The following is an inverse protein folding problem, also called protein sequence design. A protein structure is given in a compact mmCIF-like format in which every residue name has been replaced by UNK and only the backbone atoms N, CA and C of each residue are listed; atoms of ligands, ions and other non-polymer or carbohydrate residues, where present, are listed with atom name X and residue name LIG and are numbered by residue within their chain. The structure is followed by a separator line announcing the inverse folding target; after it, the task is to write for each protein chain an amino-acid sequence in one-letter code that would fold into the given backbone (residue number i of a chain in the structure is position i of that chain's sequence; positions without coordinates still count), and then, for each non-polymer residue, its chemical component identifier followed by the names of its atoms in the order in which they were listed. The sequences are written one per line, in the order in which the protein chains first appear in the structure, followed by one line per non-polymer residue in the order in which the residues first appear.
data_IF_884473615128
#
_entry.id   IF_884473615128
#
_cell.length_a   1.000
_cell.length_b   1.000
_cell.length_c   1.000
_cell.angle_alpha   90.00
_cell.angle_beta   90.00
_cell.angle_gamma   90.00
#
_symmetry.space_group_name_H-M   'P 1'
#
loop_
_entity.id
_entity.type
_entity.pdbx_description
1 polymer ?
#
# COMPACT_ATOMS: atom_id res chain seq x y z
N UNK A 1 -5.45 -0.66 -5.34
CA UNK A 1 -5.88 0.13 -6.34
C UNK A 1 -6.16 1.89 -5.87
N UNK A 2 -6.80 2.68 -5.67
CA UNK A 2 -6.89 3.94 -5.15
C UNK A 2 -5.51 4.45 -4.78
N UNK A 3 -4.76 4.15 -4.85
CA UNK A 3 -3.22 4.37 -5.13
C UNK A 3 -2.61 4.95 -6.33
N UNK A 4 -2.99 4.42 -7.46
CA UNK A 4 -2.63 4.55 -8.38
C UNK A 4 -3.66 5.99 -9.23
N UNK A 5 -5.22 5.75 -8.83
CA UNK A 5 -5.54 6.98 -8.83
C UNK A 5 -4.91 8.41 -8.26
N UNK A 6 -4.98 8.18 -6.89
CA UNK A 6 -3.90 8.95 -6.49
C UNK A 6 -2.83 10.02 -6.99
N UNK A 7 -1.65 8.92 -7.45
CA UNK A 7 -0.95 9.14 -8.50
C UNK A 7 -0.77 9.90 -9.50
N UNK A 8 -2.11 9.81 -10.23
CA UNK A 8 -2.70 10.04 -11.72
C UNK A 8 -2.88 11.61 -11.08
N UNK A 9 -4.09 11.73 -10.27
CA UNK A 9 -3.96 13.26 -10.04
C UNK A 9 -2.75 14.28 -9.88
N UNK A 10 -1.77 13.75 -9.76
CA UNK A 10 -0.38 14.17 -9.78
C UNK A 10 -0.15 14.94 -11.42
N UNK A 11 -0.55 14.05 -12.36
CA UNK A 11 -0.35 14.35 -14.02
C UNK A 11 0.93 14.06 -14.25
N UNK A 12 2.17 13.90 -13.29
CA UNK A 12 3.50 13.19 -13.91
C UNK A 12 4.14 14.32 -13.23
N UNK A 13 3.65 15.06 -12.74
CA UNK A 13 4.62 16.51 -12.09
C UNK A 13 5.13 16.31 -10.19
N UNK A 14 6.72 15.85 -10.65
CA UNK A 14 7.06 15.33 -9.56
C UNK A 14 7.01 16.73 -8.39
N UNK A 15 7.26 18.01 -8.95
CA UNK A 15 7.15 19.03 -8.11
C UNK A 15 5.57 19.46 -7.01
N UNK A 16 4.52 18.66 -7.58
CA UNK A 16 3.61 19.05 -6.60
C UNK A 16 3.38 18.03 -5.59
N UNK A 17 4.69 16.90 -5.52
CA UNK A 17 4.65 15.78 -4.55
C UNK A 17 5.36 16.48 -3.17
N UNK A 18 4.54 16.62 -2.50
CA UNK A 18 4.99 17.49 -0.98
C UNK A 18 4.46 19.12 -0.87
N UNK A 19 4.21 19.68 -1.87
CA UNK A 19 3.78 20.88 -1.99
C UNK A 19 1.76 20.99 -1.76
N UNK A 20 1.49 22.12 -1.86
CA UNK A 20 0.10 22.24 -1.18
C UNK A 20 -1.11 22.01 -2.42
N UNK A 21 -0.19 21.52 -3.84
CA UNK A 21 -1.39 20.72 -4.95
C UNK A 21 -1.79 19.10 -4.73
N UNK A 22 -1.67 18.78 -3.44
CA UNK A 22 -2.07 17.30 -2.66
C UNK A 22 -3.94 17.15 -3.10
N UNK A 23 -3.93 15.85 -3.87
CA UNK A 23 -5.48 15.72 -3.99
C UNK A 23 -6.34 15.98 -2.84
N UNK A 24 -7.51 16.51 -2.56
CA UNK A 24 -8.14 16.14 -1.97
C UNK A 24 -8.36 15.37 -1.01
N UNK A 25 -9.50 14.73 0.19
CA UNK A 25 -9.43 14.14 0.81
C UNK A 25 -10.53 13.34 0.28
N UNK A 26 -11.51 14.13 0.19
CA UNK A 26 -12.84 13.73 -0.30
C UNK A 26 -12.96 12.87 -1.90
N UNK A 27 -11.78 13.56 -2.69
CA UNK A 27 -11.43 12.66 -4.26
C UNK A 27 -10.76 11.41 -4.13
N UNK A 28 -10.96 10.98 -2.75
CA UNK A 28 -10.79 9.33 -2.52
C UNK A 28 -12.37 9.00 -2.70
N UNK A 29 -12.93 9.44 -1.96
CA UNK A 29 -14.72 9.06 -2.45
C UNK A 29 -15.50 9.37 -3.25
N UNK A 30 -15.28 10.39 -3.90
CA UNK A 30 -15.83 11.47 -4.77
C UNK A 30 -15.44 11.20 -6.15
N UNK A 31 -14.03 10.61 -6.06
CA UNK A 31 -13.64 10.24 -7.81
C UNK A 31 -12.51 9.13 -8.26
N UNK A 32 -11.89 8.97 -6.88
CA UNK A 32 -10.48 7.87 -7.21
C UNK A 32 -11.57 6.67 -6.96
N UNK A 33 -12.24 6.24 -5.81
CA UNK A 33 -13.05 5.18 -5.23
C UNK A 33 -13.89 4.52 -6.69
N UNK A 34 -14.86 5.61 -7.65
CA UNK A 34 -15.80 5.35 -8.14
C UNK A 34 -15.17 4.79 -9.71
N UNK A 35 -14.03 5.65 -9.76
CA UNK A 35 -13.55 5.19 -11.14
C UNK A 35 -13.02 4.01 -11.59
N UNK A 36 -12.84 3.50 -10.00
CA UNK A 36 -12.33 1.92 -10.13
C UNK A 36 -13.42 1.07 -9.50
N UNK A 37 -14.53 1.39 -9.89
CA UNK A 37 -15.87 0.51 -9.75
C UNK A 37 -15.81 0.10 -8.97
N UNK A 38 -15.26 0.97 -7.26
CA UNK A 38 -15.68 0.62 -6.25
C UNK A 38 -16.51 1.53 -4.96
N UNK A 39 -17.66 0.44 -3.88
CA UNK A 39 -18.62 1.66 -3.50
C UNK A 39 -17.60 2.75 -2.82
N UNK A 40 -18.56 3.98 -2.72
CA UNK A 40 -17.43 4.94 -2.06
C UNK A 40 -17.47 4.93 -0.77
N UNK A 41 -18.93 4.33 -0.28
CA UNK A 41 -19.54 3.96 1.05
C UNK A 41 -19.03 2.90 1.88
N UNK A 42 -18.08 2.37 1.06
CA UNK A 42 -17.84 0.74 1.55
C UNK A 42 -16.22 1.24 1.68
N UNK A 43 -15.49 2.38 0.98
CA UNK A 43 -14.52 2.70 1.21
C UNK A 43 -13.80 3.37 2.98
N UNK A 44 -12.74 2.61 3.38
CA UNK A 44 -12.64 3.19 4.96
C UNK A 44 -11.77 4.68 4.29
N UNK A 45 -11.90 5.57 5.38
CA UNK A 45 -10.97 6.96 5.47
C UNK A 45 -9.52 6.65 5.50
N UNK A 46 -9.19 7.22 4.16
CA UNK A 46 -7.06 7.41 3.96
C UNK A 46 -7.27 8.18 5.50
N UNK A 47 -6.44 7.60 6.22
CA UNK A 47 -5.54 8.27 7.59
C UNK A 47 -3.71 8.44 7.07
N UNK A 48 -3.51 7.86 6.31
CA UNK A 48 -1.79 7.88 6.40
C UNK A 48 -1.50 8.25 4.74
N UNK A 49 -0.78 9.23 4.34
CA UNK A 49 -0.42 8.91 2.78
C UNK A 49 1.33 9.21 2.72
N UNK A 50 2.17 8.29 2.03
CA UNK A 50 3.37 8.17 1.76
C UNK A 50 3.44 8.58 0.38
N UNK A 51 3.97 9.49 -0.52
CA UNK A 51 4.27 9.77 -1.60
C UNK A 51 5.68 10.16 -2.00
N UNK A 52 6.49 9.52 -2.99
CA UNK A 52 7.25 9.57 -3.41
C UNK A 52 7.88 9.50 -5.13
N UNK A 53 8.51 10.81 -5.93
CA UNK A 53 8.53 10.90 -7.04
C UNK A 53 10.07 10.95 -7.47
N UNK A 54 10.58 10.15 -8.49
CA UNK A 54 11.76 10.00 -9.12
C UNK A 54 11.58 9.92 -10.46
N UNK A 55 12.78 10.53 -11.23
CA UNK A 55 13.36 10.79 -13.00
C UNK A 55 13.30 9.25 -13.36
N UNK A 56 13.52 8.19 -12.55
CA UNK A 56 13.99 6.90 -13.15
C UNK A 56 13.03 6.03 -12.23
N UNK A 57 12.64 4.85 -12.50
CA UNK A 57 12.41 3.50 -11.73
C UNK A 57 13.19 3.46 -10.39
N UNK A 58 13.00 3.31 -9.45
CA UNK A 58 13.68 2.93 -8.65
C UNK A 58 13.12 1.89 -7.79
N UNK A 59 14.02 0.59 -7.58
CA UNK A 59 13.17 -0.84 -6.75
C UNK A 59 13.02 -0.48 -5.30
N UNK A 60 12.32 -1.26 -4.71
CA UNK A 60 11.14 -1.11 -3.82
C UNK A 60 12.04 -0.49 -2.39
N UNK A 61 13.19 -1.34 -2.30
CA UNK A 61 14.05 -1.53 -0.90
C UNK A 61 15.03 0.41 -0.68
N UNK A 62 15.07 1.21 -1.82
CA UNK A 62 15.26 2.01 -2.73
C UNK A 62 14.35 3.35 -2.55
N UNK A 63 12.96 3.10 -2.85
CA UNK A 63 11.81 3.73 -2.64
C UNK A 63 11.47 3.90 -1.08
N UNK A 64 11.79 2.77 -0.62
CA UNK A 64 11.28 2.63 1.18
C UNK A 64 12.26 4.30 1.99
N UNK A 65 13.38 3.82 1.40
CA UNK A 65 14.23 5.01 2.07
C UNK A 65 13.36 6.73 1.64
N UNK A 66 13.26 6.38 0.12
CA UNK A 66 12.73 7.66 -0.45
C UNK A 66 11.52 8.39 0.20
N UNK A 67 10.66 7.34 0.87
CA UNK A 67 9.23 7.68 1.69
C UNK A 67 9.48 7.95 3.30
N UNK A 68 10.43 7.16 3.54
CA UNK A 68 10.85 7.50 4.83
C UNK A 68 11.62 8.47 5.08
N UNK A 69 11.85 9.47 4.37
CA UNK A 69 12.82 10.90 4.48
C UNK A 69 12.22 11.73 5.78
N UNK A 70 11.44 11.64 6.40
CA UNK A 70 11.29 12.96 7.37
C UNK A 70 10.65 12.10 8.83
N UNK A 71 10.31 12.81 9.97
CA UNK A 71 9.55 12.19 10.67
C UNK A 71 8.29 11.82 10.87
N UNK A 72 7.73 12.84 10.14
CA UNK A 72 6.01 12.58 9.33
C UNK A 72 5.46 11.19 8.71
N UNK A 73 6.59 11.22 8.02
CA UNK A 73 6.35 9.84 7.51
C UNK A 73 6.83 8.49 7.87
N UNK A 74 7.64 8.65 9.42
CA UNK A 74 7.74 7.80 10.00
C UNK A 74 6.55 7.68 11.34
N UNK A 75 6.11 8.48 11.66
CA UNK A 75 4.85 8.46 12.42
C UNK A 75 3.73 8.27 11.66
N UNK A 76 3.69 8.42 10.51
CA UNK A 76 2.75 7.79 9.73
C UNK A 76 2.60 6.40 9.48
N UNK A 77 4.18 5.98 9.19
CA UNK A 77 4.09 4.73 9.17
C UNK A 77 4.12 3.61 10.97
N UNK A 78 4.26 3.94 11.58
CA UNK A 78 4.37 3.27 13.24
C UNK A 78 3.11 3.84 13.94
N UNK A 79 1.94 4.32 12.92
CA UNK A 79 1.03 4.70 13.70
C UNK A 79 0.19 3.17 13.40
N UNK A 80 -0.19 2.89 14.90
CA UNK A 80 -0.77 1.55 15.11
C UNK A 80 -2.36 1.60 14.73
N UNK A 81 -3.06 2.95 14.52
CA UNK A 81 -4.62 2.69 14.57
C UNK A 81 -4.44 2.56 12.98
N UNK A 82 -3.33 2.39 12.15
CA UNK A 82 -3.31 1.97 10.26
C UNK A 82 -3.55 -0.08 10.54
N UNK A 83 -5.07 -0.08 9.64
CA UNK A 83 -5.55 -1.68 9.64
C UNK A 83 -5.21 -2.25 8.23
N UNK A 84 -5.07 -1.27 7.37
CA UNK A 84 -4.80 -1.52 5.93
C UNK A 84 -3.78 -0.45 4.99
N UNK A 85 -3.45 -1.52 4.47
CA UNK A 85 -2.49 -0.45 3.22
C UNK A 85 -2.61 -1.08 1.84
N UNK A 86 -2.59 0.13 0.98
CA UNK A 86 -2.75 0.10 -0.49
C UNK A 86 -1.43 0.62 -0.74
N UNK A 87 -0.45 0.24 -1.74
CA UNK A 87 -0.06 0.62 -2.78
C UNK A 87 0.40 0.78 -4.05
N UNK A 88 0.93 1.36 -4.54
CA UNK A 88 0.89 1.49 -6.11
C UNK A 88 2.08 2.25 -6.43
N UNK A 89 2.75 1.69 -7.56
CA UNK A 89 3.91 2.10 -8.50
C UNK A 89 3.21 2.79 -9.66
N UNK A 90 3.55 4.05 -10.77
CA UNK A 90 3.55 3.68 -11.85
C UNK A 90 3.94 5.00 -12.38
N UNK A 91 4.93 5.08 -13.27
CA UNK A 91 5.62 6.08 -14.67
C UNK A 91 4.40 6.88 -15.66
N UNK A 92 4.86 7.82 -15.37
CA UNK A 92 3.93 8.34 -16.66
C UNK A 92 3.53 8.03 -18.28
N UNK A 93 2.94 8.76 -18.58
CA UNK A 93 2.79 8.29 -20.39
C UNK A 93 4.43 8.76 -21.32
N UNK A 94 4.94 7.60 -21.44
CA UNK A 94 6.65 7.98 -22.32
C UNK A 94 7.46 7.84 -21.91
N UNK A 95 7.07 7.43 -20.31
CA UNK A 95 8.24 6.83 -19.25
C UNK A 95 9.44 8.20 -18.41
N UNK A 96 9.16 7.94 -17.16
CA UNK A 96 9.36 8.77 -16.92
C UNK A 96 8.55 10.66 -16.36
N UNK A 97 8.78 10.74 -15.47
CA UNK A 97 9.06 10.44 -13.77
C UNK A 97 8.02 9.32 -12.75
N UNK A 98 8.43 8.11 -11.98
CA UNK A 98 7.79 7.20 -11.28
C UNK A 98 7.63 7.93 -10.20
N UNK A 99 6.36 7.31 -9.34
CA UNK A 99 5.48 7.49 -8.54
C UNK A 99 5.58 6.63 -7.67
N UNK A 100 5.68 6.76 -6.27
CA UNK A 100 5.93 5.42 -5.52
C UNK A 100 4.61 6.47 -4.43
N UNK A 101 3.70 5.83 -4.42
CA UNK A 101 2.42 5.84 -3.23
C UNK A 101 2.46 4.63 -2.50
N UNK A 102 1.81 4.77 -1.11
CA UNK A 102 1.05 4.14 0.28
C UNK A 102 0.61 4.53 0.64
N UNK A 103 -0.68 4.14 0.98
CA UNK A 103 -1.81 4.86 1.77
C UNK A 103 -2.62 3.97 2.66
N UNK A 104 -2.70 4.21 3.46
CA UNK A 104 -2.92 3.73 4.99
C UNK A 104 -4.81 4.08 5.56
N UNK A 105 -5.59 3.23 6.06
CA UNK A 105 -6.54 3.34 6.18
C UNK A 105 -7.17 2.92 8.18
N UNK A 106 -7.64 2.98 8.55
CA UNK A 106 -8.32 2.38 9.63
C UNK A 106 -9.53 1.54 9.62
N UNK A 107 -9.46 0.90 8.22
CA UNK A 107 -11.38 0.43 7.68
C UNK A 107 -10.61 -1.64 8.74
N UNK A 108 -11.67 -1.59 8.80
CA UNK A 108 -12.10 -3.01 9.26
C UNK A 108 -11.68 -4.57 8.50
N UNK A 109 -11.53 -5.46 9.56
CA UNK A 109 -10.27 -6.32 9.07
C UNK A 109 -10.54 -7.54 8.27
N UNK A 110 -11.99 -7.23 7.37
CA UNK A 110 -12.03 -8.01 6.43
C UNK A 110 -12.56 -7.95 5.24
N UNK A 111 -12.21 -6.57 4.70
CA UNK A 111 -12.26 -5.92 3.53
C UNK A 111 -12.17 -4.09 3.64
N UNK A 112 -11.51 -3.36 2.71
CA UNK A 112 -10.72 -2.05 2.81
C UNK A 112 -11.93 -1.32 1.55
N UNK A 113 -12.74 -2.45 0.86
CA UNK A 113 -13.45 -1.49 -0.25
C UNK A 113 -14.32 -3.10 -0.45
N UNK A 114 -15.46 -2.36 -1.46
CA UNK A 114 -16.11 -2.95 -2.30
C UNK A 114 -16.18 -2.81 -3.87
N UNK A 115 -15.83 -3.79 -4.85
CA UNK A 115 -16.27 -3.91 -5.81
C UNK A 115 -18.16 -3.86 -6.35
N UNK A 116 -18.48 -2.36 -7.37
CA UNK A 116 -19.31 -2.37 -7.89
C UNK A 116 -20.08 -3.65 -8.41
N UNK A 117 -20.61 -4.59 -8.17
CA UNK A 117 -20.82 -5.82 -8.71
C UNK A 117 -20.37 -7.09 -8.07
N UNK A 118 -19.53 -7.12 -7.14
CA UNK A 118 -18.84 -7.88 -6.57
C UNK A 118 -17.16 -8.17 -6.79
N UNK A 119 -16.77 -7.91 -8.12
CA UNK A 119 -15.91 -8.37 -8.88
C UNK A 119 -14.95 -6.67 -9.52
N UNK A 120 -13.97 -6.97 -8.93
CA UNK A 120 -12.75 -5.59 -9.40
C UNK A 120 -12.87 -5.91 -11.01
N UNK A 121 -13.42 -4.21 -11.69
CA UNK A 121 -13.32 -4.17 -13.17
C UNK A 121 -12.22 -3.70 -13.54
N UNK A 122 -11.18 -5.49 -14.35
CA UNK A 122 -10.11 -4.80 -14.61
C UNK A 122 -10.10 -3.29 -15.47
N UNK A 123 -10.73 -2.72 -16.26
CA UNK A 123 -11.15 -2.07 -17.68
C UNK A 123 -10.84 -0.69 -17.49
N UNK A 124 -9.91 -0.35 -16.81
CA UNK A 124 -9.67 0.89 -16.32
C UNK A 124 -8.39 1.13 -15.74
N UNK A 125 -7.30 1.92 -16.92
CA UNK A 125 -6.32 2.08 -16.30
C UNK A 125 -5.76 3.21 -15.03
N UNK A 126 -4.95 2.61 -14.07
CA UNK A 126 -4.45 3.05 -13.11
C UNK A 126 -6.12 2.57 -12.05
N UNK A 127 -6.63 1.66 -11.82
CA UNK A 127 -7.33 1.19 -10.70
C UNK A 127 -6.84 -0.15 -10.00
N UNK A 128 -6.70 -1.49 -11.16
CA UNK A 128 -6.13 -2.29 -10.45
C UNK A 128 -4.87 -3.27 -11.32
N UNK A 129 -3.73 -3.50 -10.76
CA UNK A 129 -2.44 -3.45 -11.55
C UNK A 129 -2.39 -5.20 -11.66
N UNK A 130 -3.29 -5.59 -11.32
CA UNK A 130 -3.73 -7.64 -11.57
C UNK A 130 -4.94 -7.98 -11.76
N UNK A 131 -5.09 -9.25 -12.09
CA UNK A 131 -6.48 -9.99 -12.60
C UNK A 131 -7.37 -10.05 -11.58
N UNK A 132 -7.12 -9.67 -10.50
CA UNK A 132 -7.65 -9.71 -8.96
C UNK A 132 -7.27 -10.72 -8.10
N UNK A 133 -6.35 -11.39 -9.05
CA UNK A 133 -5.18 -12.38 -7.83
C UNK A 133 -5.37 -12.56 -6.66
N UNK A 134 -5.23 -13.18 -5.41
CA UNK A 134 -5.23 -13.04 -4.42
C UNK A 134 -3.65 -12.78 -3.74
N UNK A 135 -3.24 -11.24 -3.31
CA UNK A 135 -1.90 -10.87 -3.14
C UNK A 135 -1.65 -11.75 -1.61
N UNK A 136 -0.92 -12.92 -1.96
CA UNK A 136 -1.07 -13.37 -0.42
C UNK A 136 0.78 -13.95 -0.13
N UNK A 137 1.64 -13.20 -0.87
CA UNK A 137 3.09 -13.11 -0.38
C UNK A 137 3.17 -13.19 0.99
N UNK A 138 2.63 -12.46 1.69
CA UNK A 138 2.86 -11.92 3.09
C UNK A 138 3.03 -13.22 3.55
N UNK A 139 1.96 -14.21 3.58
CA UNK A 139 2.02 -14.87 4.49
C UNK A 139 2.92 -16.25 4.63
N UNK A 140 3.66 -16.20 3.43
CA UNK A 140 5.31 -17.01 3.43
C UNK A 140 5.87 -17.09 4.36
N UNK A 141 6.14 -15.38 4.39
CA UNK A 141 7.28 -14.59 5.76
C UNK A 141 7.37 -15.03 7.09
N UNK A 142 5.91 -14.59 7.31
CA UNK A 142 5.11 -14.91 8.81
C UNK A 142 5.08 -16.10 9.15
N UNK A 143 4.83 -17.45 8.14
CA UNK A 143 4.85 -18.85 8.59
C UNK A 143 6.06 -19.23 8.66
N UNK A 144 7.25 -18.89 7.89
CA UNK A 144 8.69 -19.14 8.28
C UNK A 144 9.19 -19.27 9.18
N UNK A 145 8.75 -17.17 9.82
CA UNK A 145 9.28 -16.64 10.76
C UNK A 145 8.67 -17.62 12.24
N UNK A 146 6.96 -18.05 12.19
CA UNK A 146 6.36 -18.64 12.84
C UNK A 146 6.94 -19.93 13.39
N UNK A 147 7.41 -20.39 12.18
CA UNK A 147 7.72 -22.12 12.38
C UNK A 147 9.55 -22.19 12.52
N UNK A 148 10.32 -21.19 12.78
CA UNK A 148 11.22 -20.97 13.09
C UNK A 148 11.49 -20.39 14.34
N UNK A 149 10.35 -19.99 15.08
CA UNK A 149 10.57 -19.75 16.83
C UNK A 149 10.00 -20.99 17.27
N UNK A 150 9.02 -22.14 16.27
CA UNK A 150 8.20 -23.59 17.19
C UNK A 150 9.92 -24.32 17.09
N UNK A 151 10.79 -24.18 16.20
CA UNK A 151 11.62 -24.90 16.02
C UNK A 151 12.92 -24.98 16.98
N UNK A 152 12.85 -23.43 17.40
CA UNK A 152 14.09 -23.27 18.14
C UNK A 152 13.36 -23.52 19.41
N UNK A 153 12.01 -23.44 19.78
CA UNK A 153 11.62 -23.81 21.17
C UNK A 153 11.68 -25.35 21.75
N UNK A 154 11.76 -26.15 20.57
CA UNK A 154 11.50 -27.43 20.49
C UNK A 154 13.23 -28.22 20.79
N UNK A 155 13.96 -27.75 19.80
CA UNK A 155 15.28 -27.33 20.39
C UNK A 155 16.12 -27.07 22.27
N UNK A 156 15.40 -26.25 22.46
CA UNK A 156 15.76 -25.55 23.36
C UNK A 156 14.93 -26.92 24.37
N UNK A 157 13.75 -26.80 24.46
CA UNK A 157 13.18 -28.09 25.20
C UNK A 157 13.38 -29.20 25.18
N UNK A 158 14.49 -29.78 24.18
CA UNK A 158 14.99 -30.95 24.11
C UNK A 158 16.22 -30.93 24.77
N UNK A 159 17.27 -30.27 24.98
CA UNK A 159 17.97 -30.16 25.39
C UNK A 159 18.32 -29.66 27.20
N UNK A 160 17.04 -29.27 27.81
CA UNK A 160 17.13 -29.15 29.02
C UNK A 160 16.31 -30.38 29.67
N UNK A 161 15.54 -31.28 28.48
CA UNK A 161 15.06 -32.81 28.81
C UNK A 161 15.93 -33.77 28.88
N UNK A 162 17.20 -33.58 28.02
CA UNK A 162 18.09 -34.65 27.56
C UNK A 162 19.84 -34.04 27.92
N UNK A 163 19.67 -32.84 29.19
CA UNK A 163 20.33 -32.43 29.72
C UNK A 163 22.18 -32.27 29.56
N UNK A 164 22.25 -31.32 28.35
CA UNK A 164 23.25 -30.91 27.36
C UNK A 164 22.90 -29.10 28.35
#
# INVERSE_FOLDING_TARGET
CIALQYIKAYQGDCKAVGEAKKPADSEFAETFAPDCGVEASTLSPITGRLLGCQSKYVKPSEAFSMLMKNEKSLEILYNKNHTEVGAGVTGSDGGGPYFWCVLFSNGKHNSSFVAQGGVAKISRPGCFSGANDECSSANDLSRLHQMWLYAITAFVAAGYAFGI
#
